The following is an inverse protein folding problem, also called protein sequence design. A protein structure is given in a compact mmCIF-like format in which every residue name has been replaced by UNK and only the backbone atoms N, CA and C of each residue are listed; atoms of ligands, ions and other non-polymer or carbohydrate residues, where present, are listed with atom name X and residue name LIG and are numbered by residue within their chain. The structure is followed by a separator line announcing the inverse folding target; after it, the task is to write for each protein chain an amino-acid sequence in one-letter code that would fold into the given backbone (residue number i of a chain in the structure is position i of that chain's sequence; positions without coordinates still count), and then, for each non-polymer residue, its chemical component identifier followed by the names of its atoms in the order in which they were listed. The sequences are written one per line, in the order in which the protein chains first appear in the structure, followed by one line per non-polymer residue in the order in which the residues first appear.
data_IF_492538719207
#
_entry.id   IF_492538719207
#
_cell.length_a   1.000
_cell.length_b   1.000
_cell.length_c   1.000
_cell.angle_alpha   90.00
_cell.angle_beta   90.00
_cell.angle_gamma   90.00
#
_symmetry.space_group_name_H-M   'P 1'
#
loop_
_entity.id
_entity.type
_entity.pdbx_description
1 polymer ?
#
# COMPACT_ATOMS: atom_id res chain seq x y z
N UNK A 1 -17.71 -32.29 1.52
CA UNK A 1 -17.44 -31.39 1.99
C UNK A 1 -17.70 -30.39 0.74
N UNK A 2 -18.81 -29.23 1.18
CA UNK A 2 -19.39 -28.62 -0.01
C UNK A 2 -18.36 -27.06 -0.19
N UNK A 3 -17.96 -26.49 -1.37
CA UNK A 3 -16.91 -25.53 -1.52
C UNK A 3 -17.47 -24.31 -0.06
N UNK A 4 -18.88 -23.89 -0.49
CA UNK A 4 -19.72 -22.80 -0.29
C UNK A 4 -19.52 -22.72 1.36
N UNK A 5 -19.40 -24.21 2.26
CA UNK A 5 -19.53 -23.94 3.77
C UNK A 5 -18.14 -23.72 4.48
N UNK A 6 -16.96 -23.80 3.61
CA UNK A 6 -15.59 -23.87 3.30
C UNK A 6 -15.28 -22.05 3.28
N UNK A 7 -15.84 -21.32 2.35
CA UNK A 7 -15.81 -20.26 1.78
C UNK A 7 -16.39 -19.26 2.99
N UNK A 8 -17.32 -19.58 3.80
CA UNK A 8 -17.89 -19.31 4.97
C UNK A 8 -17.10 -19.20 6.15
N UNK A 9 -16.49 -19.94 6.20
CA UNK A 9 -15.52 -20.33 7.71
C UNK A 9 -14.50 -19.45 7.27
N UNK A 10 -13.93 -19.64 5.89
CA UNK A 10 -12.88 -19.01 6.08
C UNK A 10 -13.16 -17.50 5.74
N UNK A 11 -14.06 -16.87 5.28
CA UNK A 11 -14.44 -15.34 5.88
C UNK A 11 -14.85 -15.26 6.80
N UNK A 12 -15.07 -15.69 7.55
CA UNK A 12 -15.21 -15.74 9.31
C UNK A 12 -14.59 -15.44 9.95
N UNK A 13 -13.30 -16.59 9.24
CA UNK A 13 -11.87 -16.67 10.39
C UNK A 13 -11.12 -15.37 9.86
N UNK A 14 -11.55 -14.32 8.67
CA UNK A 14 -10.52 -13.17 8.17
C UNK A 14 -11.38 -11.76 8.07
N UNK A 15 -12.91 -11.98 9.05
CA UNK A 15 -13.70 -11.39 9.38
C UNK A 15 -14.30 -10.24 7.70
N UNK A 16 -13.86 -10.78 6.66
CA UNK A 16 -14.47 -10.35 5.77
C UNK A 16 -15.91 -9.75 5.56
N UNK A 17 -16.28 -8.40 4.49
CA UNK A 17 -17.59 -8.34 4.62
C UNK A 17 -18.05 -8.97 3.18
N UNK A 18 -19.56 -9.14 3.90
CA UNK A 18 -20.51 -9.88 2.30
C UNK A 18 -20.16 -9.90 1.29
N UNK A 19 -20.02 -8.92 0.76
CA UNK A 19 -19.49 -8.49 -0.82
C UNK A 19 -18.74 -9.40 -1.11
N UNK A 20 -17.45 -9.63 -0.46
CA UNK A 20 -16.24 -10.43 -0.91
C UNK A 20 -16.94 -11.60 -1.10
N UNK A 21 -17.41 -12.29 -0.18
CA UNK A 21 -17.81 -13.42 0.02
C UNK A 21 -18.65 -14.15 -1.41
N UNK A 22 -19.45 -13.00 -1.90
CA UNK A 22 -20.39 -13.07 -2.62
C UNK A 22 -19.71 -12.94 -3.91
N UNK A 23 -18.93 -12.03 -4.43
CA UNK A 23 -17.61 -12.27 -5.19
C UNK A 23 -16.92 -13.39 -5.34
N UNK A 24 -16.39 -14.04 -4.19
CA UNK A 24 -15.41 -14.90 -4.61
C UNK A 24 -16.41 -16.10 -4.95
N UNK A 25 -18.18 -16.53 -4.29
CA UNK A 25 -18.66 -17.54 -4.79
C UNK A 25 -18.88 -17.25 -6.18
N UNK A 26 -19.06 -16.39 -7.00
CA UNK A 26 -19.04 -16.14 -8.51
C UNK A 26 -17.95 -16.31 -9.20
N UNK A 27 -16.69 -16.29 -8.83
CA UNK A 27 -15.83 -16.99 -8.93
C UNK A 27 -15.24 -18.35 -8.78
N UNK A 28 -15.78 -19.22 -7.82
CA UNK A 28 -15.46 -20.61 -7.86
C UNK A 28 -16.53 -20.99 -8.89
N UNK A 29 -17.85 -20.30 -9.27
CA UNK A 29 -19.07 -21.00 -10.01
C UNK A 29 -17.83 -20.97 -11.20
N UNK A 30 -17.28 -19.94 -11.93
CA UNK A 30 -17.07 -19.48 -12.70
C UNK A 30 -15.62 -20.51 -13.05
N UNK A 31 -14.84 -20.91 -12.27
CA UNK A 31 -13.77 -22.19 -11.93
C UNK A 31 -14.20 -23.43 -12.33
N UNK A 32 -15.47 -23.69 -11.79
CA UNK A 32 -16.36 -25.18 -11.92
C UNK A 32 -16.86 -24.89 -13.45
N UNK A 33 -17.19 -23.75 -13.84
CA UNK A 33 -17.62 -23.98 -15.56
C UNK A 33 -16.34 -24.13 -16.40
N UNK A 34 -15.32 -23.79 -15.81
CA UNK A 34 -14.37 -24.22 -16.67
C UNK A 34 -13.46 -25.68 -16.09
N UNK A 35 -13.99 -26.26 -15.55
CA UNK A 35 -13.42 -27.57 -15.11
C UNK A 35 -12.15 -27.55 -14.19
N UNK A 36 -11.97 -26.03 -13.87
CA UNK A 36 -10.12 -25.76 -12.99
C UNK A 36 -10.65 -26.49 -11.62
N UNK A 37 -11.79 -27.52 -11.31
CA UNK A 37 -11.90 -27.71 -9.94
C UNK A 37 -11.87 -28.88 -9.64
N UNK A 38 -11.79 -29.57 -10.67
CA UNK A 38 -11.37 -31.40 -11.12
C UNK A 38 -10.10 -31.33 -10.71
N UNK A 39 -9.77 -32.38 -9.45
CA UNK A 39 -8.05 -32.87 -9.21
C UNK A 39 -7.34 -32.24 -8.07
N UNK A 40 -8.02 -30.70 -7.40
CA UNK A 40 -7.28 -30.22 -6.69
C UNK A 40 -7.81 -30.09 -5.38
N UNK A 41 -7.48 -30.17 -4.25
CA UNK A 41 -8.02 -29.83 -2.75
C UNK A 41 -8.79 -28.52 -3.07
N UNK A 42 -9.80 -28.84 -2.76
CA UNK A 42 -10.70 -27.42 -2.23
C UNK A 42 -10.65 -26.66 -1.52
N UNK A 43 -10.18 -26.86 -0.67
CA UNK A 43 -9.67 -26.05 0.40
C UNK A 43 -8.66 -24.94 0.22
N UNK A 44 -7.51 -25.49 -0.76
CA UNK A 44 -6.80 -24.68 -1.42
C UNK A 44 -7.06 -23.82 -2.62
N UNK A 45 -8.04 -24.71 -3.36
CA UNK A 45 -8.74 -24.08 -4.57
C UNK A 45 -9.70 -22.46 -3.57
N UNK A 46 -10.50 -22.46 -2.75
CA UNK A 46 -11.38 -21.73 -1.72
C UNK A 46 -10.15 -20.42 -1.49
N UNK A 47 -9.45 -21.26 -0.53
CA UNK A 47 -8.65 -20.19 -0.49
C UNK A 47 -7.80 -19.21 -0.86
N UNK A 48 -7.42 -19.74 -2.51
CA UNK A 48 -6.82 -18.77 -3.69
C UNK A 48 -7.91 -18.09 -4.52
N UNK A 49 -8.98 -18.71 -4.36
CA UNK A 49 -10.08 -17.15 -4.93
C UNK A 49 -10.74 -16.26 -3.93
N UNK A 50 -10.64 -16.85 -3.27
CA UNK A 50 -11.20 -15.53 -1.18
C UNK A 50 -9.60 -14.76 -2.06
N UNK A 51 -8.11 -15.28 -1.59
CA UNK A 51 -7.47 -14.15 -2.26
C UNK A 51 -7.33 -13.45 -3.18
N UNK A 52 -8.22 -13.17 -3.91
CA UNK A 52 -8.16 -12.63 -5.33
C UNK A 52 -9.33 -12.00 -5.39
N UNK A 53 -10.69 -12.74 -4.65
CA UNK A 53 -11.47 -11.98 -4.50
C UNK A 53 -11.69 -10.80 -3.17
N UNK A 54 -10.43 -10.65 -2.11
CA UNK A 54 -9.99 -9.96 -1.28
C UNK A 54 -9.05 -8.88 -2.02
N UNK A 55 -8.33 -9.22 -3.31
CA UNK A 55 -7.29 -8.33 -3.76
C UNK A 55 -7.98 -7.36 -4.55
N UNK A 56 -9.40 -7.50 -5.47
CA UNK A 56 -10.45 -7.15 -5.69
C UNK A 56 -11.15 -6.02 -5.32
N UNK A 57 -11.64 -6.83 -3.77
CA UNK A 57 -12.37 -5.77 -3.26
C UNK A 57 -11.70 -4.36 -2.37
N UNK A 58 -10.30 -4.51 -2.64
CA UNK A 58 -9.24 -3.81 -1.95
C UNK A 58 -9.01 -3.66 -0.05
N UNK A 59 -9.56 -5.12 0.12
CA UNK A 59 -9.49 -5.99 1.37
C UNK A 59 -7.86 -6.12 1.88
N UNK A 60 -7.43 -5.35 2.66
CA UNK A 60 -5.80 -5.88 2.99
C UNK A 60 -5.19 -7.20 3.89
N UNK A 61 -5.71 -8.15 3.43
CA UNK A 61 -5.30 -9.33 3.34
C UNK A 61 -3.80 -9.71 3.41
N UNK A 62 -3.25 -10.34 4.00
CA UNK A 62 -1.56 -10.34 4.27
C UNK A 62 -1.81 -12.08 3.49
N UNK A 63 -0.65 -12.25 2.44
CA UNK A 63 -0.31 -13.53 1.89
C UNK A 63 0.32 -14.34 2.34
N UNK A 64 0.51 -13.66 3.39
CA UNK A 64 1.60 -14.49 4.85
C UNK A 64 0.18 -15.53 5.52
N UNK A 65 -0.76 -14.95 6.10
CA UNK A 65 -1.94 -15.53 6.82
C UNK A 65 -2.62 -16.48 5.86
N UNK A 66 -2.57 -16.38 4.82
CA UNK A 66 -3.17 -17.38 3.86
C UNK A 66 -2.28 -18.63 3.46
N UNK A 67 -1.09 -18.15 2.98
CA UNK A 67 -0.24 -18.83 3.03
C UNK A 67 0.13 -20.14 4.32
N UNK A 68 0.03 -19.80 5.26
CA UNK A 68 0.15 -19.95 6.77
C UNK A 68 -0.27 -21.99 6.82
N UNK A 69 -1.85 -21.51 5.94
CA UNK A 69 -2.27 -22.77 6.32
C UNK A 69 -2.46 -23.65 5.22
N UNK A 70 -1.48 -23.72 4.14
CA UNK A 70 -1.57 -24.62 2.87
C UNK A 70 -0.39 -24.42 2.50
N UNK A 71 0.25 -25.80 2.20
CA UNK A 71 1.33 -26.54 0.97
C UNK A 71 0.39 -26.57 -0.32
N UNK A 72 1.55 -26.00 -1.42
CA UNK A 72 0.93 -25.82 -3.06
C UNK A 72 -0.06 -24.87 -3.18
N UNK A 73 -0.29 -24.17 -2.49
CA UNK A 73 -1.19 -22.87 -2.30
C UNK A 73 -0.27 -21.89 -4.24
N UNK A 74 0.46 -21.35 -3.79
CA UNK A 74 1.74 -20.54 -4.73
C UNK A 74 0.87 -21.23 -6.52
N UNK A 75 1.32 -22.54 -6.25
CA UNK A 75 0.99 -22.78 -7.78
C UNK A 75 -0.94 -22.86 -8.07
N UNK A 76 -1.26 -23.04 -7.33
CA UNK A 76 -2.70 -23.17 -7.51
C UNK A 76 -3.49 -21.64 -7.74
N UNK A 77 -2.90 -20.77 -6.65
CA UNK A 77 -2.67 -19.70 -6.91
C UNK A 77 -2.73 -18.66 -8.86
N UNK A 78 -1.50 -19.06 -8.65
CA UNK A 78 -0.79 -18.73 -10.60
C UNK A 78 -2.16 -19.49 -11.26
N UNK A 79 -2.47 -20.46 -11.09
CA UNK A 79 -3.15 -21.57 -12.44
C UNK A 79 -4.96 -20.48 -12.62
N UNK A 80 -5.15 -20.30 -10.80
CA UNK A 80 -6.26 -19.43 -10.53
C UNK A 80 -6.51 -18.24 -11.42
N UNK A 81 -5.15 -16.99 -10.90
CA UNK A 81 -5.15 -16.12 -11.46
C UNK A 81 -5.23 -16.00 -13.23
N UNK A 82 -4.65 -16.89 -13.63
CA UNK A 82 -4.22 -17.47 -15.09
C UNK A 82 -5.32 -17.84 -15.74
N UNK A 83 -6.34 -18.38 -15.42
CA UNK A 83 -7.98 -18.89 -15.74
C UNK A 83 -8.94 -17.71 -15.44
N UNK A 84 -8.81 -16.78 -15.05
CA UNK A 84 -9.67 -15.91 -14.25
C UNK A 84 -9.11 -14.83 -15.26
N UNK A 85 -8.06 -14.51 -15.90
CA UNK A 85 -7.27 -13.49 -16.51
C UNK A 85 -6.87 -12.24 -15.40
N UNK A 86 -6.41 -12.30 -14.36
CA UNK A 86 -6.25 -11.27 -13.77
C UNK A 86 -4.71 -11.34 -13.65
N UNK A 87 -4.78 -10.05 -14.76
CA UNK A 87 -3.56 -9.44 -15.09
C UNK A 87 -3.03 -8.81 -13.37
N UNK A 88 -1.79 -9.65 -13.33
CA UNK A 88 -1.64 -8.65 -11.49
C UNK A 88 -0.81 -7.19 -11.91
N UNK A 89 -0.50 -6.46 -12.64
CA UNK A 89 -0.10 -5.15 -12.91
C UNK A 89 -0.53 -4.23 -12.67
N UNK A 90 -1.93 -4.10 -12.82
CA UNK A 90 -2.50 -3.09 -12.45
C UNK A 90 -3.37 -2.78 -10.79
N UNK A 91 -3.17 -4.22 -10.22
CA UNK A 91 -3.51 -4.42 -8.89
C UNK A 91 -2.37 -4.09 -8.02
N UNK A 92 -1.23 -4.03 -8.17
CA UNK A 92 -0.24 -3.80 -7.44
C UNK A 92 -0.14 -2.10 -7.11
N UNK A 93 -0.23 -1.26 -7.78
CA UNK A 93 -0.86 0.14 -7.31
C UNK A 93 -1.61 0.19 -6.47
N UNK A 94 -2.76 -0.22 -6.58
CA UNK A 94 -4.33 -0.17 -5.53
C UNK A 94 -3.56 -0.54 -4.18
N UNK A 95 -3.24 -1.99 -4.26
CA UNK A 95 -3.06 -2.10 -2.96
C UNK A 95 -1.70 -2.03 -2.23
N UNK A 96 -0.76 -1.23 -2.79
CA UNK A 96 0.10 -0.74 -2.36
C UNK A 96 -0.09 0.56 -1.52
N UNK A 97 -1.65 1.21 -2.22
CA UNK A 97 -1.97 2.50 -1.59
C UNK A 97 -2.81 2.58 -0.36
N UNK A 98 -3.82 1.12 -0.22
CA UNK A 98 -4.00 0.82 0.44
C UNK A 98 -3.90 -0.02 1.72
N UNK A 99 -2.26 -0.53 1.58
CA UNK A 99 -1.34 -0.63 2.14
C UNK A 99 -0.70 -0.02 3.05
N UNK A 100 -0.23 1.34 2.36
CA UNK A 100 0.47 2.41 2.49
C UNK A 100 -0.47 3.35 3.77
N UNK A 101 -2.34 3.34 3.22
CA UNK A 101 -3.11 3.98 4.29
C UNK A 101 -3.35 3.50 5.37
N UNK A 102 -3.00 1.95 5.48
CA UNK A 102 -3.54 0.76 6.50
C UNK A 102 -2.02 1.14 7.67
N UNK A 103 -0.97 0.92 7.23
CA UNK A 103 0.13 1.10 8.19
C UNK A 103 0.29 2.48 8.53
N UNK A 104 0.05 3.47 8.09
CA UNK A 104 -0.15 4.98 8.32
C UNK A 104 -1.04 5.44 9.17
N UNK A 105 -1.93 4.24 9.32
CA UNK A 105 -3.25 4.81 10.84
C UNK A 105 -2.84 3.77 11.87
N UNK A 106 -2.40 3.15 11.24
CA UNK A 106 -1.36 1.88 12.98
C UNK A 106 -0.56 2.28 13.56
N UNK A 107 0.35 3.68 12.90
CA UNK A 107 1.45 4.32 13.24
C UNK A 107 0.90 6.06 13.25
N UNK A 108 -0.27 6.63 12.95
CA UNK A 108 -0.66 7.83 13.42
C UNK A 108 0.08 8.74 12.78
N UNK A 109 0.06 8.32 11.41
CA UNK A 109 1.31 8.96 10.06
C UNK A 109 0.09 9.54 9.26
N UNK A 110 -1.05 9.37 9.18
CA UNK A 110 -2.08 10.46 8.08
C UNK A 110 -1.52 11.37 7.58
N UNK A 111 -0.99 12.01 7.57
CA UNK A 111 -0.54 13.51 7.40
C UNK A 111 0.86 13.18 5.88
N UNK A 112 1.28 11.97 6.28
CA UNK A 112 2.74 11.70 5.53
C UNK A 112 1.97 10.56 4.30
N UNK A 113 0.82 10.30 3.98
CA UNK A 113 0.28 9.24 3.10
C UNK A 113 0.23 9.76 1.93
N UNK A 114 -0.18 11.14 2.06
CA UNK A 114 -0.13 11.75 0.51
C UNK A 114 1.11 11.85 -0.33
N UNK A 115 2.11 12.63 0.34
CA UNK A 115 3.59 12.58 0.32
C UNK A 115 4.26 11.31 -0.16
N UNK A 116 4.31 10.46 0.52
CA UNK A 116 4.52 8.90 0.49
C UNK A 116 3.95 8.48 -1.09
N UNK A 117 2.51 8.75 -1.11
CA UNK A 117 1.91 8.51 -2.55
C UNK A 117 2.39 9.37 -3.63
N UNK A 118 2.67 9.73 -3.51
CA UNK A 118 3.64 10.84 -4.24
C UNK A 118 5.09 10.48 -4.49
N UNK A 119 5.84 10.03 -3.89
CA UNK A 119 6.96 9.49 -3.59
C UNK A 119 6.87 8.38 -4.56
N UNK A 120 6.15 7.25 -4.11
CA UNK A 120 5.62 5.86 -5.07
C UNK A 120 5.45 6.56 -6.23
N UNK A 121 4.67 7.08 -6.69
CA UNK A 121 3.90 7.08 -7.98
C UNK A 121 5.47 7.79 -8.88
N UNK A 122 6.11 8.32 -8.75
CA UNK A 122 7.18 8.70 -9.06
C UNK A 122 8.58 7.92 -9.19
N UNK A 123 8.21 6.86 -8.02
CA UNK A 123 9.45 5.94 -7.96
C UNK A 123 8.85 4.65 -9.36
N UNK A 124 7.73 4.34 -10.13
CA UNK A 124 7.58 3.30 -10.44
C UNK A 124 6.78 2.29 -9.91
N UNK A 125 7.60 1.71 -8.93
CA UNK A 125 7.50 0.59 -8.48
C UNK A 125 6.08 0.48 -7.05
N UNK A 126 5.10 -0.27 -7.30
CA UNK A 126 4.09 -0.46 -6.30
C UNK A 126 3.79 -1.60 -5.63
N UNK A 127 5.34 -1.58 -4.95
CA UNK A 127 5.10 -3.18 -3.88
C UNK A 127 4.78 -2.22 -2.41
N UNK A 128 4.36 -3.61 -1.80
CA UNK A 128 3.71 -2.63 -0.28
C UNK A 128 5.19 -2.79 0.78
N UNK A 129 6.49 -3.56 0.14
CA UNK A 129 7.97 -2.96 0.57
C UNK A 129 7.98 -1.56 -0.09
N UNK A 130 7.81 -1.28 -1.09
CA UNK A 130 8.20 -0.08 -1.62
C UNK A 130 7.37 1.50 -1.21
N UNK A 131 5.86 0.65 -0.44
CA UNK A 131 4.86 1.78 -0.08
C UNK A 131 5.10 2.15 1.32
N UNK A 132 5.92 0.87 2.21
CA UNK A 132 5.98 1.00 3.67
C UNK A 132 7.51 2.08 3.35
N UNK A 133 8.37 1.96 2.52
CA UNK A 133 9.99 2.23 2.31
C UNK A 133 9.49 4.03 1.93
N UNK A 134 8.51 4.22 1.38
CA UNK A 134 8.25 5.43 1.12
C UNK A 134 7.61 6.33 2.31
N UNK A 135 6.95 5.71 2.90
CA UNK A 135 6.07 6.60 3.86
C UNK A 135 7.36 6.62 5.24
N UNK A 136 8.31 5.56 5.41
CA UNK A 136 9.63 6.04 6.27
C UNK A 136 10.53 6.48 5.44
N UNK A 137 10.16 7.03 4.58
CA UNK A 137 11.28 8.73 3.87
C UNK A 137 10.73 9.54 3.92
N UNK A 138 9.29 9.97 3.90
CA UNK A 138 8.53 10.83 4.15
C UNK A 138 8.18 11.15 5.54
N UNK A 139 7.94 10.18 6.32
CA UNK A 139 8.06 9.92 7.72
C UNK A 139 9.10 9.87 8.86
N UNK A 140 10.53 10.14 8.02
CA UNK A 140 11.69 9.73 8.32
C UNK A 140 12.16 10.70 9.70
N UNK A 141 11.61 12.11 9.95
CA UNK A 141 11.18 12.82 11.75
C UNK A 141 10.78 11.96 12.83
N UNK A 142 10.14 11.49 12.41
CA UNK A 142 8.55 10.82 12.96
C UNK A 142 8.40 9.82 13.52
N UNK A 143 9.15 8.38 12.77
CA UNK A 143 9.18 7.45 13.61
C UNK A 143 10.39 6.60 13.65
N UNK A 144 10.49 5.72 14.45
CA UNK A 144 11.27 4.50 14.81
C UNK A 144 11.40 3.74 13.20
N UNK A 145 12.69 2.90 12.76
CA UNK A 145 12.40 1.89 11.93
C UNK A 145 11.65 0.51 12.55
N UNK A 146 12.27 0.38 13.66
CA UNK A 146 11.57 -0.29 14.60
C UNK A 146 10.03 -0.70 14.33
N UNK A 147 9.27 0.35 14.54
CA UNK A 147 8.06 0.35 14.65
C UNK A 147 7.49 0.20 13.17
N UNK A 148 7.81 0.53 12.58
CA UNK A 148 7.66 0.30 10.75
C UNK A 148 7.76 -0.47 10.68
N UNK A 149 8.68 -1.31 10.80
CA UNK A 149 8.87 -2.97 10.80
C UNK A 149 7.69 -3.68 11.44
N UNK A 150 7.40 -3.26 12.80
CA UNK A 150 5.96 -4.35 13.45
C UNK A 150 5.08 -3.75 12.66
N UNK A 151 4.64 -3.14 12.34
CA UNK A 151 3.27 -2.70 11.79
C UNK A 151 3.73 -3.18 10.45
N UNK A 152 3.97 -3.39 9.50
CA UNK A 152 4.25 -3.77 8.42
C UNK A 152 4.23 -5.10 7.95
N UNK A 153 5.15 -5.91 8.71
CA UNK A 153 5.91 -7.31 9.09
C UNK A 153 6.79 -7.84 8.48
N UNK A 154 7.46 -6.56 7.44
CA UNK A 154 8.93 -6.90 6.38
C UNK A 154 9.90 -6.90 7.56
N UNK A 155 10.66 -7.33 6.57
CA UNK A 155 12.58 -7.10 7.62
C UNK A 155 12.87 -5.88 7.12
N UNK A 156 13.62 -5.26 8.04
CA UNK A 156 14.55 -4.15 8.46
C UNK A 156 15.60 -3.63 6.99
N UNK A 157 15.67 -4.80 6.66
CA UNK A 157 17.18 -4.86 5.76
C UNK A 157 16.30 -4.57 4.43
N UNK A 158 14.92 -5.39 4.51
CA UNK A 158 14.14 -5.42 2.82
C UNK A 158 13.53 -3.53 2.67
N UNK A 159 13.68 -3.01 3.58
CA UNK A 159 13.02 -2.22 3.92
C UNK A 159 13.63 -0.98 3.24
N UNK A 160 15.56 -0.88 4.28
CA UNK A 160 16.22 -0.14 3.75
C UNK A 160 16.69 -0.01 2.63
N UNK A 161 16.76 -1.57 2.26
CA UNK A 161 17.20 -1.48 1.08
C UNK A 161 16.61 -0.41 0.10
N UNK A 162 14.92 -0.67 -0.31
CA UNK A 162 14.09 -0.22 -1.02
C UNK A 162 14.10 1.82 -0.64
N UNK A 163 14.20 2.31 0.74
CA UNK A 163 14.32 3.22 0.98
C UNK A 163 15.44 3.55 0.39
N UNK A 164 16.69 3.31 0.48
CA UNK A 164 18.01 3.60 -0.26
C UNK A 164 17.82 3.82 -1.74
N UNK A 165 17.43 2.51 -2.24
CA UNK A 165 16.88 2.50 -3.72
C UNK A 165 16.12 4.46 -4.10
N UNK A 166 15.00 4.09 -3.79
CA UNK A 166 14.13 5.56 -3.65
C UNK A 166 14.55 6.37 -3.55
N UNK A 167 15.43 6.85 -2.46
CA UNK A 167 16.28 7.81 -2.25
C UNK A 167 17.54 8.25 -3.18
N UNK A 168 18.25 7.21 -3.91
CA UNK A 168 19.05 7.09 -4.78
C UNK A 168 18.51 7.65 -6.38
N UNK A 169 16.87 7.16 -6.45
CA UNK A 169 16.42 7.35 -8.01
C UNK A 169 15.97 8.45 -8.20
N UNK A 170 15.15 9.06 -6.69
CA UNK A 170 14.60 10.90 -6.57
C UNK A 170 15.87 11.70 -6.28
N UNK A 171 16.95 11.37 -5.69
CA UNK A 171 17.98 12.25 -5.76
C UNK A 171 18.77 12.38 -7.11
N UNK A 172 18.62 10.98 -7.85
CA UNK A 172 19.32 10.91 -9.49
C UNK A 172 18.26 12.13 -10.42
N UNK A 173 17.18 12.50 -9.71
CA UNK A 173 16.35 13.62 -10.62
C UNK A 173 16.71 14.46 -10.48
N UNK A 174 17.08 15.22 -8.93
CA UNK A 174 17.85 16.47 -8.08
C UNK A 174 19.03 16.34 -8.83
N UNK A 175 19.69 15.92 -9.19
CA UNK A 175 20.89 15.72 -9.59
C UNK A 175 21.26 16.35 -11.30
N UNK A 176 19.92 16.22 -11.96
CA UNK A 176 20.02 16.24 -13.04
C UNK A 176 19.31 17.51 -13.62
N UNK A 177 17.98 18.11 -12.59
CA UNK A 177 17.62 19.11 -12.64
C UNK A 177 18.35 20.64 -12.10
N UNK A 178 19.54 19.79 -11.31
CA UNK A 178 20.29 21.08 -10.30
C UNK A 178 21.84 21.32 -10.43
N UNK A 179 21.72 21.27 -11.48
CA UNK A 179 23.26 22.61 -11.71
C UNK A 179 22.54 23.60 -11.09
N UNK A 180 22.59 23.79 -10.30
CA UNK A 180 22.29 25.85 -9.71
C UNK A 180 21.64 25.22 -8.54
N UNK A 181 21.88 24.73 -7.34
CA UNK A 181 21.81 25.16 -6.62
C UNK A 181 22.73 25.04 -4.75
N UNK A 182 24.39 25.82 -5.38
CA UNK A 182 24.77 26.22 -4.07
C UNK A 182 24.26 27.95 -3.86
N UNK A 183 23.09 27.72 -2.90
CA UNK A 183 23.39 29.27 -1.93
C UNK A 183 22.04 29.00 -0.87
N UNK A 184 22.60 29.07 0.15
CA UNK A 184 22.30 29.37 1.54
C UNK A 184 20.70 29.65 1.87
N UNK A 185 19.96 29.06 2.32
CA UNK A 185 18.78 29.37 3.24
C UNK A 185 19.08 30.31 4.60
N UNK A 186 18.65 31.63 4.74
CA UNK A 186 18.72 32.26 5.63
C UNK A 186 17.48 32.39 6.39
N UNK A 187 16.80 32.18 7.67
CA UNK A 187 16.40 32.45 8.54
C UNK A 187 14.67 32.77 8.08
N UNK A 188 13.59 32.02 8.45
CA UNK A 188 12.20 33.49 8.86
C UNK A 188 12.36 32.63 10.27
N UNK A 189 12.38 34.09 10.72
CA UNK A 189 11.67 34.52 12.22
C UNK A 189 10.12 35.02 11.43
N UNK A 190 9.12 34.46 12.39
CA UNK A 190 7.90 35.14 11.85
C UNK A 190 7.91 37.02 12.32
N UNK A 191 7.41 37.93 11.54
CA UNK A 191 6.96 39.34 11.93
C UNK A 191 5.45 39.81 10.66
N UNK A 192 4.72 40.10 12.62
CA UNK A 192 3.76 41.48 12.45
C UNK A 192 2.98 41.98 11.07
N UNK A 193 1.64 41.44 11.60
CA UNK A 193 0.66 42.41 10.76
C UNK A 193 0.27 43.31 12.20
N UNK A 194 0.28 44.64 11.53
CA UNK A 194 -0.31 45.59 12.03
C UNK A 194 -0.31 47.17 11.28
N UNK A 195 -0.97 46.92 10.47
CA UNK A 195 -0.83 47.63 9.66
C UNK A 195 -2.56 48.77 10.07
N UNK A 196 -2.73 49.51 10.38
CA UNK A 196 -3.90 51.14 10.09
C UNK A 196 -3.37 52.16 10.70
N UNK A 197 -3.58 53.09 9.80
CA UNK A 197 -2.96 54.39 9.96
C UNK A 197 -3.65 55.26 10.51
N UNK A 198 -3.49 56.71 10.67
CA UNK A 198 -3.19 57.85 9.90
C UNK A 198 -2.31 58.68 9.31
N UNK A 199 -2.15 58.86 8.29
CA UNK A 199 -2.90 60.42 7.60
C UNK A 199 -1.92 61.65 8.35
N UNK A 200 -1.26 61.91 8.32
CA UNK A 200 -0.98 63.42 7.71
C UNK A 200 -1.69 64.74 8.32
N UNK A 201 -1.16 65.59 8.91
CA UNK A 201 -0.58 66.97 8.79
C UNK A 201 -0.33 67.88 8.84
N UNK A 202 1.08 68.74 8.62
CA UNK A 202 1.88 69.61 9.20
C UNK A 202 1.23 71.05 9.87
N UNK A 203 1.74 71.52 10.65
CA UNK A 203 1.51 73.35 10.42
C UNK A 203 1.02 73.80 9.94
N UNK A 204 -0.01 75.12 10.14
CA UNK A 204 0.18 76.32 9.74
C UNK A 204 -0.02 76.95 11.13
N UNK A 205 1.08 78.11 11.45
CA UNK A 205 1.20 79.43 11.78
C UNK A 205 2.10 80.15 11.22
#
# INVERSE_FOLDING_TARGET
MRLDELLTSYANAFSLPNHVVDLAREMLERLRRMGLSQGRNGETLVAAVLYIACKQSQHPVQLKDMLQRKKGFLKTLRKVSEALGYSTVADQRQSAQIFLRMVANKLGLEPYVEEAASILHRYGEHTHVAATAALYVAAAPSCSLTEVTKASGFSVVAICRRAKAIREKLWIQVKNSERGFGATSPALQPQAQQASRPASQQERV
#
